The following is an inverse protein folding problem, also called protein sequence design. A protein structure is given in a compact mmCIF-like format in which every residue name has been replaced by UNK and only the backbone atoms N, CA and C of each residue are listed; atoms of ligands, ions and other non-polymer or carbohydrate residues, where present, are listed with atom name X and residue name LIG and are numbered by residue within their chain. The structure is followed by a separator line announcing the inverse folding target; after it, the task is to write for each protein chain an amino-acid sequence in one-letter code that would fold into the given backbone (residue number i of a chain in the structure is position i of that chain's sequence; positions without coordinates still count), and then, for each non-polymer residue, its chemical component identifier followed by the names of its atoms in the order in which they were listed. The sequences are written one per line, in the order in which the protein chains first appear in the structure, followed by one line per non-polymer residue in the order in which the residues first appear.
data_IF_189817890227
#
_entry.id   IF_189817890227
#
_cell.length_a   1.000
_cell.length_b   1.000
_cell.length_c   1.000
_cell.angle_alpha   90.00
_cell.angle_beta   90.00
_cell.angle_gamma   90.00
#
_symmetry.space_group_name_H-M   'P 1'
#
loop_
_entity.id
_entity.type
_entity.pdbx_description
1 polymer ?
#
# COMPACT_ATOMS: atom_id res chain seq x y z
N UNK A 1 16.85 -13.55 -3.59
CA UNK A 1 16.08 -11.61 -3.22
C UNK A 1 16.12 -11.16 -4.55
N UNK A 2 15.26 -10.51 -5.10
CA UNK A 2 14.67 -10.11 -6.34
C UNK A 2 13.37 -9.67 -6.31
N UNK A 3 13.39 -8.43 -5.44
CA UNK A 3 12.88 -6.91 -5.91
C UNK A 3 10.99 -7.29 -6.40
N UNK A 4 10.38 -7.35 -5.64
CA UNK A 4 8.75 -7.28 -5.75
C UNK A 4 8.00 -6.04 -6.45
N UNK A 5 9.13 -4.92 -6.94
CA UNK A 5 9.02 -3.54 -7.76
C UNK A 5 8.77 -3.71 -8.64
N UNK A 6 8.67 -4.23 -9.55
CA UNK A 6 9.08 -4.35 -11.12
C UNK A 6 7.44 -4.18 -11.91
N UNK A 7 6.48 -4.33 -11.23
CA UNK A 7 4.91 -4.03 -12.26
C UNK A 7 4.05 -3.20 -10.82
N UNK A 8 4.48 -2.50 -10.05
CA UNK A 8 3.35 -1.21 -9.45
C UNK A 8 3.34 -0.53 -10.53
N UNK A 9 2.56 -0.34 -11.57
CA UNK A 9 2.22 0.50 -12.44
C UNK A 9 0.68 1.26 -11.53
N UNK A 10 1.27 2.98 -11.62
CA UNK A 10 0.78 3.18 -10.67
C UNK A 10 -0.41 4.29 -11.03
N UNK A 11 -1.71 3.78 -10.53
CA UNK A 11 -2.88 4.20 -10.01
C UNK A 11 -3.34 4.01 -8.69
N UNK A 12 -2.52 5.05 -7.75
CA UNK A 12 -2.62 5.32 -6.75
C UNK A 12 -4.00 6.31 -6.76
N UNK A 13 -4.78 5.94 -5.93
CA UNK A 13 -6.15 6.21 -5.65
C UNK A 13 -6.15 6.46 -3.68
N UNK A 14 -5.58 6.70 -3.06
CA UNK A 14 -5.08 7.05 -1.66
C UNK A 14 -6.22 7.05 -0.97
N UNK A 15 -7.06 6.25 -0.18
CA UNK A 15 -8.68 6.16 0.35
C UNK A 15 -7.78 5.60 1.65
N UNK A 16 -7.15 6.05 2.45
CA UNK A 16 -7.09 5.55 3.54
C UNK A 16 -8.05 4.43 4.39
N UNK A 17 -7.88 2.91 4.37
CA UNK A 17 -8.41 2.14 5.07
C UNK A 17 -7.63 2.20 6.35
N UNK A 18 -8.59 1.64 7.53
CA UNK A 18 -8.16 1.30 8.55
C UNK A 18 -7.97 -0.07 8.43
N UNK A 19 -7.19 -0.58 8.91
CA UNK A 19 -6.74 -2.08 8.56
C UNK A 19 -6.14 -2.85 10.35
N UNK A 20 -6.36 -3.69 10.53
CA UNK A 20 -5.85 -4.65 11.91
C UNK A 20 -4.13 -3.63 12.59
N UNK A 21 -3.28 -3.77 11.24
CA UNK A 21 -2.05 -3.29 10.98
C UNK A 21 -1.59 -2.21 10.44
N UNK A 22 -2.69 -0.70 10.01
CA UNK A 22 -2.34 0.14 10.32
C UNK A 22 -2.74 0.81 8.85
N UNK A 23 -1.67 1.61 7.92
CA UNK A 23 -2.39 1.94 6.64
C UNK A 23 -2.20 0.67 5.78
N UNK A 24 -3.58 1.09 4.77
CA UNK A 24 -3.43 0.43 3.67
C UNK A 24 -3.97 0.72 2.15
N UNK A 25 -3.80 0.69 1.24
CA UNK A 25 -3.65 0.87 -0.25
C UNK A 25 -4.48 0.19 -1.37
N UNK A 26 -5.24 0.37 -1.96
CA UNK A 26 -6.35 -0.05 -2.71
C UNK A 26 -5.34 0.17 -4.16
N UNK A 27 -5.38 -1.17 -5.14
CA UNK A 27 -4.63 -1.11 -6.27
C UNK A 27 -5.83 -1.75 -7.22
N UNK A 28 -5.14 -1.75 -8.46
CA UNK A 28 -6.35 -1.89 -9.53
C UNK A 28 -5.42 -3.55 -10.13
N UNK A 29 -4.46 -3.84 -9.49
CA UNK A 29 -3.70 -5.22 -10.14
C UNK A 29 -2.99 -4.99 -9.08
N UNK A 30 -2.22 -6.60 -8.80
CA UNK A 30 -1.32 -7.29 -7.86
C UNK A 30 -1.02 -8.47 -8.49
N UNK A 31 0.16 -8.85 -8.26
CA UNK A 31 0.99 -9.92 -9.05
C UNK A 31 1.82 -10.90 -7.55
N UNK A 32 1.96 -11.67 -7.97
CA UNK A 32 2.83 -12.77 -6.98
C UNK A 32 2.31 -12.76 -5.73
N UNK A 33 0.72 -13.30 -5.88
CA UNK A 33 0.00 -13.46 -4.80
C UNK A 33 -1.25 -14.71 -5.30
N UNK A 34 -1.57 -15.46 -4.21
CA UNK A 34 -2.56 -16.38 -4.32
C UNK A 34 -3.81 -15.56 -3.75
N UNK A 35 -4.86 -16.25 -4.08
CA UNK A 35 -6.20 -15.72 -3.66
C UNK A 35 -7.01 -17.10 -2.81
N UNK A 36 -7.34 -16.72 -1.86
CA UNK A 36 -7.97 -17.59 -0.85
C UNK A 36 -9.10 -17.68 -1.41
N UNK A 37 -10.26 -18.34 0.34
CA UNK A 37 -11.65 -18.60 0.04
C UNK A 37 -12.57 -17.09 -0.11
N UNK A 38 -13.54 -17.56 -0.53
CA UNK A 38 -15.11 -15.94 -0.65
C UNK A 38 -15.45 -15.98 0.31
N UNK A 39 -15.22 -14.67 1.42
CA UNK A 39 -16.05 -14.43 2.41
C UNK A 39 -16.80 -12.78 2.48
N UNK A 40 -17.86 -13.33 3.30
CA UNK A 40 -18.82 -12.19 3.37
C UNK A 40 -18.04 -11.58 4.99
N UNK A 41 -18.05 -9.76 4.30
CA UNK A 41 -17.05 -9.34 5.60
C UNK A 41 -17.90 -7.77 5.81
N UNK A 42 -18.46 -7.56 6.77
CA UNK A 42 -18.72 -6.64 6.86
C UNK A 42 -17.72 -5.24 7.68
N UNK A 43 -17.87 -4.17 6.60
CA UNK A 43 -16.84 -3.08 6.77
C UNK A 43 -17.55 -2.00 7.39
N UNK A 44 -16.89 -0.73 7.79
CA UNK A 44 -17.55 0.20 7.87
C UNK A 44 -18.34 1.15 6.11
N UNK A 45 -18.10 0.71 5.33
CA UNK A 45 -18.68 1.32 3.92
C UNK A 45 -20.15 0.11 3.57
N UNK A 46 -20.03 -0.82 4.69
CA UNK A 46 -21.47 -1.86 4.79
C UNK A 46 -20.50 -3.37 4.09
N UNK A 47 -21.67 -4.06 3.31
CA UNK A 47 -21.10 -5.52 3.39
C UNK A 47 -20.64 -5.94 2.15
N UNK A 48 -19.33 -6.47 1.85
CA UNK A 48 -18.17 -6.95 0.95
C UNK A 48 -18.10 -8.51 0.96
N UNK A 49 -18.24 -8.97 -0.15
CA UNK A 49 -17.52 -10.27 -0.60
C UNK A 49 -15.74 -10.13 -0.78
N UNK A 50 -15.08 -10.82 -0.08
CA UNK A 50 -13.74 -10.28 -0.36
C UNK A 50 -12.86 -11.41 0.03
N UNK A 51 -11.88 -11.88 -0.66
CA UNK A 51 -10.54 -12.62 -0.65
C UNK A 51 -9.35 -12.28 0.27
N UNK A 52 -8.74 -12.81 1.11
CA UNK A 52 -7.45 -12.56 1.50
C UNK A 52 -6.63 -12.97 0.49
N UNK A 53 -5.69 -12.21 0.25
CA UNK A 53 -4.44 -12.75 -0.66
C UNK A 53 -2.96 -12.96 0.12
N UNK A 54 -2.38 -13.77 -0.43
CA UNK A 54 -1.24 -14.11 0.28
C UNK A 54 0.25 -14.05 -0.52
N UNK A 55 1.16 -14.07 -0.13
CA UNK A 55 2.33 -13.72 -0.88
C UNK A 55 2.88 -15.48 -1.36
N UNK A 56 2.89 -15.66 -2.99
CA UNK A 56 3.52 -16.37 -3.07
C UNK A 56 5.00 -16.69 -2.60
N UNK A 57 5.74 -16.18 -2.38
CA UNK A 57 6.68 -16.56 -1.90
C UNK A 57 7.04 -16.63 0.03
N UNK A 58 5.79 -16.26 0.55
CA UNK A 58 6.18 -16.90 2.16
C UNK A 58 4.47 -17.45 2.55
N UNK A 59 3.64 -17.19 2.09
CA UNK A 59 2.65 -17.82 2.20
C UNK A 59 1.64 -17.06 3.45
N UNK A 60 2.20 -15.37 3.32
CA UNK A 60 1.28 -14.36 4.39
C UNK A 60 0.39 -14.13 3.72
N UNK A 61 -0.46 -13.51 4.44
CA UNK A 61 -1.61 -12.55 4.26
C UNK A 61 -0.92 -11.27 3.70
N UNK A 62 -1.10 -10.73 2.89
CA UNK A 62 -0.48 -9.12 2.73
C UNK A 62 -1.81 -8.35 1.92
N UNK A 63 -2.99 -8.72 2.08
CA UNK A 63 -3.78 -8.12 1.96
C UNK A 63 -5.43 -8.72 1.44
N UNK A 64 -6.50 -7.76 0.98
CA UNK A 64 -7.75 -8.54 0.41
C UNK A 64 -7.74 -8.11 -0.87
N UNK A 65 -8.48 -9.25 -1.88
CA UNK A 65 -9.32 -8.43 -3.13
C UNK A 65 -10.90 -8.55 -2.78
N UNK A 66 -11.11 -7.18 -3.16
CA UNK A 66 -12.73 -7.06 -3.13
C UNK A 66 -13.75 -8.04 -4.65
N UNK A 67 -14.12 -8.47 -4.55
CA UNK A 67 -15.04 -10.01 -5.10
C UNK A 67 -16.43 -8.98 -5.43
N UNK A 68 -17.11 -8.51 -4.60
CA UNK A 68 -18.38 -7.83 -4.61
C UNK A 68 -18.65 -7.10 -3.34
N UNK A 69 -19.39 -5.75 -3.92
CA UNK A 69 -19.85 -4.61 -3.29
C UNK A 69 -21.14 -4.30 -2.90
N UNK A 70 -22.36 -4.19 -2.12
CA UNK A 70 -23.27 -4.37 -2.13
C UNK A 70 -24.11 -2.94 -2.48
N UNK A 71 -23.28 -2.20 -1.86
CA UNK A 71 -23.58 -0.82 -1.78
C UNK A 71 -23.11 -0.58 -3.17
N UNK A 72 -24.12 0.54 -3.84
CA UNK A 72 -23.61 1.07 -5.54
C UNK A 72 -22.38 2.02 -5.27
N UNK A 73 -22.50 2.78 -4.19
CA UNK A 73 -21.37 3.84 -4.27
C UNK A 73 -19.96 3.19 -3.61
N UNK A 74 -20.19 1.77 -3.30
CA UNK A 74 -18.83 1.17 -3.60
C UNK A 74 -18.08 0.39 -4.25
N UNK A 75 -19.26 0.18 -5.40
CA UNK A 75 -18.67 -0.57 -6.29
C UNK A 75 -17.32 -0.46 -7.59
N UNK A 76 -16.88 0.85 -7.37
CA UNK A 76 -15.71 0.98 -7.27
C UNK A 76 -14.58 0.54 -6.99
N UNK A 77 -14.77 -0.51 -6.06
CA UNK A 77 -13.56 -1.47 -5.19
C UNK A 77 -13.89 -2.85 -5.72
N UNK A 78 -14.92 -3.12 -6.53
CA UNK A 78 -15.08 -4.76 -7.20
C UNK A 78 -13.77 -4.74 -8.34
N UNK A 79 -13.31 -5.88 -8.17
CA UNK A 79 -12.01 -6.22 -8.47
C UNK A 79 -10.44 -5.38 -7.99
N UNK A 80 -10.39 -4.60 -7.26
CA UNK A 80 -9.42 -4.17 -6.85
C UNK A 80 -8.89 -4.71 -5.28
N UNK A 81 -7.58 -4.59 -4.75
CA UNK A 81 -7.13 -5.30 -4.12
C UNK A 81 -6.59 -4.11 -2.96
N UNK A 82 -6.75 -4.39 -1.68
CA UNK A 82 -6.14 -3.80 -0.72
C UNK A 82 -4.94 -4.32 -0.42
N UNK A 83 -4.00 -3.72 -0.28
CA UNK A 83 -3.07 -3.88 0.54
C UNK A 83 -1.96 -3.61 2.00
N UNK A 84 -1.58 -4.11 2.75
CA UNK A 84 -0.63 -3.33 4.04
C UNK A 84 -0.16 -3.11 3.91
N UNK A 85 0.60 -1.50 4.25
CA UNK A 85 1.79 -1.16 4.22
C UNK A 85 2.71 -1.55 4.10
N UNK A 86 2.88 -2.32 5.78
CA UNK A 86 4.22 -2.97 6.44
C UNK A 86 4.35 -4.46 5.71
N UNK A 87 3.30 -5.01 5.08
CA UNK A 87 3.97 -6.03 3.68
C UNK A 87 4.37 -5.71 2.74
N UNK A 88 4.14 -4.62 2.14
CA UNK A 88 4.55 -4.24 0.65
C UNK A 88 6.18 -3.18 1.15
N UNK A 89 6.24 -2.83 1.67
CA UNK A 89 7.51 -2.12 1.95
C UNK A 89 8.38 -2.50 2.62
N UNK A 90 9.56 -3.29 2.33
CA UNK A 90 10.64 -3.54 3.18
C UNK A 90 11.17 -2.22 3.42
N UNK A 91 11.25 -1.82 4.66
CA UNK A 91 12.25 -0.95 5.17
C UNK A 91 13.35 -0.33 4.32
N UNK A 92 12.87 0.23 3.24
CA UNK A 92 14.38 1.12 2.19
C UNK A 92 14.48 2.37 3.07
N UNK A 93 14.98 2.24 4.43
CA UNK A 93 15.22 3.48 4.98
C UNK A 93 15.90 4.83 4.08
N UNK A 94 14.98 5.59 3.84
CA UNK A 94 15.30 7.08 3.33
C UNK A 94 15.91 7.86 4.21
N UNK A 95 16.54 7.59 5.17
CA UNK A 95 17.13 8.31 6.44
C UNK A 95 18.93 8.87 5.40
N UNK A 96 19.65 7.71 4.28
CA UNK A 96 20.79 7.95 3.77
C UNK A 96 20.48 8.95 2.78
N UNK A 97 21.38 9.78 2.40
CA UNK A 97 21.49 10.55 1.38
C UNK A 97 20.37 11.59 0.80
N UNK A 98 20.47 12.52 1.38
CA UNK A 98 20.00 14.18 1.13
C UNK A 98 20.60 14.87 1.71
N UNK A 99 22.08 14.91 1.96
CA UNK A 99 22.63 15.94 2.25
C UNK A 99 22.79 16.81 0.96
N UNK A 100 21.90 17.87 1.17
CA UNK A 100 22.34 19.18 0.08
C UNK A 100 23.33 19.90 1.00
N UNK A 101 24.54 19.60 0.39
CA UNK A 101 25.19 20.64 0.64
C UNK A 101 25.18 21.67 0.13
N UNK A 102 24.11 22.90 0.54
CA UNK A 102 24.63 24.20 0.20
C UNK A 102 25.16 25.11 1.90
N UNK A 103 26.82 24.68 1.50
CA UNK A 103 27.66 25.58 2.39
C UNK A 103 26.69 26.80 2.99
N UNK A 104 27.06 27.35 4.17
CA UNK A 104 26.34 28.92 4.07
C UNK A 104 27.80 29.70 3.72
N UNK A 105 27.67 30.50 2.83
CA UNK A 105 28.80 31.03 2.11
C UNK A 105 28.47 32.05 3.44
N UNK A 106 28.86 32.29 4.56
CA UNK A 106 29.21 33.27 5.88
C UNK A 106 30.60 33.77 5.14
N UNK A 107 30.13 35.34 4.75
CA UNK A 107 31.09 36.31 4.13
C UNK A 107 30.88 37.21 5.44
N UNK A 108 32.16 37.37 6.22
CA UNK A 108 32.69 38.42 6.92
C UNK A 108 32.27 39.65 7.65
N UNK A 109 31.90 39.23 8.83
CA UNK A 109 31.83 40.56 10.06
C UNK A 109 33.48 41.54 9.63
N UNK A 110 33.52 42.65 9.86
CA UNK A 110 34.13 43.96 9.53
C UNK A 110 33.66 44.52 10.52
N UNK A 111 34.37 45.09 12.26
CA UNK A 111 34.44 45.95 13.15
C UNK A 111 34.75 46.76 12.77
N UNK A 112 34.48 48.46 12.76
CA UNK A 112 35.03 49.57 13.39
C UNK A 112 33.97 50.42 13.81
#
# INVERSE_FOLDING_TARGET
MQSLLTSLSFSLFVQSFHCRRGKAYLFNNVVNITVGDLEERMMISGIHTVADIFCCCCGQIVGWKYEAAYEKSQKYKEGKFVLERGRIVDEIDFSSEVYIDTRPSMSDSEDS
#
